data_IF_840681034366
#
_entry.id   IF_840681034366
#
_cell.length_a   1.000
_cell.length_b   1.000
_cell.length_c   1.000
_cell.angle_alpha   90.00
_cell.angle_beta   90.00
_cell.angle_gamma   90.00
#
_symmetry.space_group_name_H-M   'P 1'
#
loop_
_entity.id
_entity.type
_entity.pdbx_description
1 polymer ?
#
# COMPACT_ATOMS: atom_id res chain seq x y z
N UNK A 1 1.72 21.76 56.81
CA UNK A 1 1.17 23.37 55.48
C UNK A 1 1.55 22.76 54.17
N UNK A 2 0.39 22.36 53.66
CA UNK A 2 0.47 22.05 52.22
C UNK A 2 0.86 22.77 51.27
N UNK A 3 1.40 22.70 50.46
CA UNK A 3 1.99 23.01 49.52
C UNK A 3 1.20 22.68 48.46
N UNK A 4 0.36 24.14 47.79
CA UNK A 4 -0.08 23.96 46.42
C UNK A 4 0.42 24.24 45.56
N UNK A 5 0.94 23.62 44.50
CA UNK A 5 1.76 23.78 43.52
C UNK A 5 0.70 24.11 42.42
N UNK A 6 0.15 25.91 42.83
CA UNK A 6 -0.43 26.60 41.60
C UNK A 6 0.98 27.25 40.53
N UNK A 7 0.46 26.75 39.11
CA UNK A 7 1.60 26.97 38.02
C UNK A 7 2.74 26.69 37.87
N UNK A 8 3.27 25.48 37.95
CA UNK A 8 4.14 25.10 36.77
C UNK A 8 3.66 25.33 35.48
N UNK A 9 4.15 26.26 34.78
CA UNK A 9 3.93 26.39 33.38
C UNK A 9 4.49 25.34 32.59
N UNK A 10 3.58 24.51 32.23
CA UNK A 10 3.76 23.41 31.24
C UNK A 10 2.94 24.46 30.07
N UNK A 11 3.76 24.87 28.91
CA UNK A 11 3.42 25.51 28.25
C UNK A 11 2.00 24.37 27.83
N UNK A 12 0.80 24.39 27.69
CA UNK A 12 0.06 23.34 27.62
C UNK A 12 -0.11 23.39 25.67
N UNK A 13 -0.57 22.79 24.96
CA UNK A 13 -0.05 22.49 23.84
C UNK A 13 -0.91 23.60 23.13
N UNK A 14 -0.64 24.23 22.31
CA UNK A 14 -1.35 24.99 21.22
C UNK A 14 -2.43 23.77 20.89
N UNK A 15 -3.39 24.02 21.15
CA UNK A 15 -4.71 23.15 20.63
C UNK A 15 -4.15 22.08 19.24
N UNK A 16 -4.79 20.59 19.67
CA UNK A 16 -3.99 19.55 18.80
C UNK A 16 -4.61 19.98 17.15
N UNK A 17 -4.22 21.11 16.86
CA UNK A 17 -4.40 21.19 15.10
C UNK A 17 -2.98 20.90 14.86
N UNK A 18 -1.95 19.46 14.28
CA UNK A 18 -0.91 19.23 14.00
C UNK A 18 0.02 20.72 13.76
N UNK A 19 1.36 20.18 13.85
CA UNK A 19 2.50 21.68 13.39
C UNK A 19 2.10 22.35 12.60
N UNK A 20 1.69 23.40 13.10
CA UNK A 20 1.37 25.43 12.43
C UNK A 20 2.03 25.49 11.09
N UNK A 21 2.78 24.70 10.84
CA UNK A 21 4.06 24.74 9.68
C UNK A 21 3.59 23.86 8.73
N UNK A 22 4.31 24.60 7.49
CA UNK A 22 3.57 23.98 6.08
C UNK A 22 4.23 22.14 6.35
N UNK A 23 3.80 21.20 5.73
CA UNK A 23 4.74 19.90 5.61
C UNK A 23 5.46 20.05 4.89
N UNK A 24 6.96 19.81 5.85
CA UNK A 24 8.62 19.57 4.93
C UNK A 24 8.54 18.84 3.70
N UNK A 25 7.69 17.76 3.94
CA UNK A 25 6.86 17.20 2.46
C UNK A 25 6.23 16.37 1.94
N UNK A 26 5.60 16.86 1.04
CA UNK A 26 4.22 16.46 0.87
C UNK A 26 4.17 15.65 -0.63
N UNK A 27 3.27 14.66 -0.26
CA UNK A 27 3.09 13.71 -1.77
C UNK A 27 1.88 13.08 -1.98
N UNK A 28 1.44 13.36 -2.99
CA UNK A 28 0.25 13.16 -3.49
C UNK A 28 0.40 12.01 -5.14
N UNK A 29 -0.66 11.11 -5.50
CA UNK A 29 -0.79 10.55 -6.65
C UNK A 29 -2.09 10.18 -7.60
N UNK A 30 -1.93 9.48 -9.09
CA UNK A 30 -3.00 9.44 -9.33
C UNK A 30 -3.51 8.32 -9.12
N UNK A 31 -4.90 7.72 -9.11
CA UNK A 31 -5.68 6.45 -8.64
C UNK A 31 -4.61 5.25 -9.11
N UNK A 32 -4.65 4.59 -8.78
CA UNK A 32 -3.94 2.78 -9.16
C UNK A 32 -4.83 1.47 -8.87
N UNK A 33 -5.28 1.19 -10.04
CA UNK A 33 -6.39 0.31 -9.15
C UNK A 33 -5.29 -1.41 -9.47
N UNK A 34 -4.96 -2.26 -8.67
CA UNK A 34 -4.31 -3.26 -8.78
C UNK A 34 -4.90 -4.79 -8.80
N UNK A 35 -4.59 -5.50 -9.16
CA UNK A 35 -5.19 -6.86 -9.04
C UNK A 35 -4.11 -8.33 -8.84
N UNK A 36 -4.46 -9.38 -8.09
CA UNK A 36 -3.59 -10.64 -8.06
C UNK A 36 -4.17 -11.42 -8.59
N UNK A 37 -3.76 -12.41 -9.69
CA UNK A 37 -4.14 -13.68 -10.28
C UNK A 37 -4.36 -14.52 -8.74
N UNK A 38 -5.06 -15.33 -9.24
CA UNK A 38 -5.40 -17.18 -8.37
C UNK A 38 -4.10 -17.36 -8.26
N UNK A 39 -3.33 -18.02 -6.76
CA UNK A 39 -2.38 -18.97 -6.23
C UNK A 39 -2.06 -19.66 -7.39
N UNK A 40 -3.13 -20.61 -8.21
CA UNK A 40 -2.67 -21.42 -8.96
C UNK A 40 -2.37 -20.91 -10.62
N UNK A 41 -2.01 -19.62 -10.65
CA UNK A 41 -1.51 -19.13 -12.30
C UNK A 41 0.19 -18.84 -12.05
N UNK A 42 0.25 -20.10 -11.72
CA UNK A 42 1.75 -20.59 -11.89
C UNK A 42 2.73 -21.02 -12.94
N UNK A 43 3.72 -20.98 -13.09
CA UNK A 43 4.75 -21.58 -14.26
C UNK A 43 4.71 -20.83 -15.80
N UNK A 44 4.37 -19.25 -15.45
CA UNK A 44 4.56 -18.64 -16.43
C UNK A 44 5.17 -18.47 -18.00
N UNK A 45 4.34 -19.03 -18.98
CA UNK A 45 5.38 -18.44 -19.64
C UNK A 45 5.24 -17.21 -20.72
N UNK A 46 5.86 -16.99 -21.48
CA UNK A 46 5.36 -15.44 -22.46
C UNK A 46 5.75 -15.33 -23.65
N UNK A 47 4.72 -14.92 -24.66
CA UNK A 47 4.50 -15.08 -25.96
C UNK A 47 4.01 -13.59 -26.38
N UNK A 48 4.09 -13.42 -27.71
CA UNK A 48 3.33 -12.69 -28.23
C UNK A 48 1.68 -12.48 -28.30
N UNK A 49 0.78 -12.31 -27.84
CA UNK A 49 -0.79 -11.70 -27.96
C UNK A 49 -1.39 -11.97 -29.25
N UNK A 50 -0.54 -11.49 -30.30
CA UNK A 50 -0.75 -11.50 -31.78
C UNK A 50 -1.05 -10.04 -32.07
N UNK A 51 -1.00 -8.85 -31.30
CA UNK A 51 -1.28 -7.74 -31.42
C UNK A 51 0.52 -6.97 -31.07
N UNK A 52 1.52 -7.72 -30.90
CA UNK A 52 2.67 -7.26 -30.35
C UNK A 52 3.17 -7.06 -28.63
N UNK A 53 2.21 -7.22 -28.36
CA UNK A 53 2.23 -7.09 -26.43
C UNK A 53 1.88 -8.55 -25.94
N UNK A 54 2.43 -8.58 -24.22
CA UNK A 54 2.63 -9.65 -23.90
C UNK A 54 1.75 -10.70 -23.44
N UNK A 55 1.86 -11.50 -23.89
CA UNK A 55 0.81 -12.58 -23.26
C UNK A 55 1.16 -13.63 -22.30
N UNK A 56 0.66 -13.96 -21.25
CA UNK A 56 1.32 -14.23 -19.69
C UNK A 56 0.37 -15.94 -19.82
N UNK A 57 0.84 -16.87 -20.16
CA UNK A 57 0.14 -17.85 -20.12
C UNK A 57 0.43 -19.00 -18.78
N UNK A 58 -0.26 -19.05 -17.85
CA UNK A 58 -0.15 -19.71 -16.48
C UNK A 58 -0.63 -21.23 -16.63
N UNK A 59 0.09 -22.16 -15.99
CA UNK A 59 -0.25 -23.67 -16.04
C UNK A 59 -1.66 -23.96 -15.25
N UNK A 60 -2.31 -22.58 -14.47
CA UNK A 60 -3.24 -23.12 -14.18
C UNK A 60 -4.27 -21.72 -14.45
N UNK A 61 -5.80 -21.54 -13.65
CA UNK A 61 -6.48 -20.91 -13.92
C UNK A 61 -6.12 -19.26 -13.58
N UNK A 62 -6.09 -18.07 -14.20
CA UNK A 62 -5.99 -17.11 -13.13
C UNK A 62 -6.91 -16.53 -12.33
N UNK A 63 -8.46 -16.98 -12.51
CA UNK A 63 -9.56 -16.72 -10.87
C UNK A 63 -10.04 -14.95 -11.62
N UNK A 64 -9.83 -14.17 -12.16
CA UNK A 64 -9.88 -13.22 -13.13
C UNK A 64 -11.03 -12.76 -14.02
N UNK A 65 -11.79 -12.08 -13.37
CA UNK A 65 -13.23 -11.67 -14.41
C UNK A 65 -12.68 -10.40 -15.06
N UNK A 66 -13.14 -10.71 -16.51
CA UNK A 66 -13.22 -9.31 -17.21
C UNK A 66 -13.28 -7.78 -16.73
N UNK A 67 -14.49 -7.80 -16.26
CA UNK A 67 -15.45 -6.85 -15.45
C UNK A 67 -14.42 -6.22 -14.62
N UNK A 68 -14.02 -6.87 -13.37
CA UNK A 68 -12.94 -6.55 -12.81
C UNK A 68 -11.10 -6.21 -13.01
N UNK A 69 -10.88 -7.22 -14.50
CA UNK A 69 -9.66 -6.82 -14.10
C UNK A 69 -8.78 -6.43 -15.79
N UNK A 70 -9.95 -5.90 -16.66
CA UNK A 70 -9.44 -5.06 -17.45
C UNK A 70 -9.34 -3.78 -16.91
N UNK A 71 -7.88 -3.52 -17.34
CA UNK A 71 -7.44 -1.63 -17.27
C UNK A 71 -7.01 -1.86 -15.62
N UNK A 72 -7.09 -2.84 -14.57
CA UNK A 72 -6.51 -2.91 -13.82
C UNK A 72 -4.74 -3.54 -14.22
N UNK A 73 -3.89 -3.51 -13.26
CA UNK A 73 -2.74 -3.80 -12.99
C UNK A 73 -2.81 -4.61 -12.02
N UNK A 74 -1.79 -5.61 -12.64
CA UNK A 74 -1.01 -6.73 -11.79
C UNK A 74 0.54 -6.50 -11.77
N UNK A 75 1.30 -6.92 -10.90
CA UNK A 75 2.62 -6.79 -10.04
C UNK A 75 3.55 -7.70 -10.47
N UNK A 76 4.66 -7.50 -11.16
CA UNK A 76 5.66 -8.86 -11.33
C UNK A 76 6.80 -8.13 -10.63
N UNK A 77 7.00 -9.59 -9.71
CA UNK A 77 8.28 -9.55 -8.60
C UNK A 77 9.45 -9.68 -9.08
N UNK A 78 10.04 -10.05 -10.25
CA UNK A 78 11.25 -10.10 -10.48
C UNK A 78 11.76 -9.22 -11.54
N UNK A 79 12.94 -9.06 -11.00
CA UNK A 79 14.04 -8.29 -12.36
C UNK A 79 14.73 -9.68 -13.53
N UNK A 80 14.26 -9.69 -14.14
CA UNK A 80 14.58 -10.89 -15.20
C UNK A 80 14.83 -10.33 -16.71
N UNK A 81 15.31 -10.65 -17.44
CA UNK A 81 15.71 -10.16 -18.65
C UNK A 81 14.51 -10.17 -19.36
N UNK A 82 14.37 -8.50 -19.77
CA UNK A 82 12.71 -8.05 -20.57
C UNK A 82 12.61 -7.36 -19.63
N UNK A 83 12.13 -7.41 -18.38
CA UNK A 83 11.53 -6.93 -17.15
C UNK A 83 12.02 -5.94 -16.29
N UNK A 84 11.39 -4.54 -15.96
CA UNK A 84 11.96 -3.37 -15.09
C UNK A 84 11.54 -4.17 -13.97
N UNK A 85 12.45 -4.71 -13.30
CA UNK A 85 12.20 -4.62 -11.71
C UNK A 85 11.12 -5.30 -11.26
N UNK A 86 10.36 -4.72 -10.01
CA UNK A 86 9.58 -4.88 -9.70
C UNK A 86 8.40 -3.87 -10.43
N UNK A 87 7.37 -4.16 -11.47
CA UNK A 87 6.67 -3.40 -12.09
C UNK A 87 5.57 -3.32 -11.94
N UNK A 88 4.86 -2.74 -12.78
CA UNK A 88 3.51 -2.84 -12.26
C UNK A 88 3.16 -2.82 -13.96
N UNK A 89 1.75 -3.54 -14.55
CA UNK A 89 1.65 -3.46 -16.26
C UNK A 89 -0.03 -3.63 -15.99
N UNK A 90 -0.82 -3.17 -16.65
CA UNK A 90 -2.05 -3.11 -17.05
C UNK A 90 -2.62 -4.23 -17.89
N UNK A 91 -3.32 -4.66 -17.34
CA UNK A 91 -4.33 -5.96 -18.05
C UNK A 91 -5.18 -5.28 -19.22
N UNK A 92 -4.40 -5.86 -20.81
CA UNK A 92 -5.52 -5.28 -21.58
C UNK A 92 -6.23 -6.42 -22.17
N UNK A 93 -6.23 -7.72 -22.14
CA UNK A 93 -6.77 -8.62 -22.28
C UNK A 93 -6.98 -10.06 -21.85
N UNK A 94 -8.14 -10.85 -21.39
CA UNK A 94 -8.05 -12.35 -20.71
C UNK A 94 -8.52 -12.80 -22.02
N UNK A 95 -7.88 -14.34 -21.88
CA UNK A 95 -8.69 -15.40 -22.75
C UNK A 95 -9.83 -16.06 -22.35
N UNK A 96 -9.99 -16.29 -21.34
CA UNK A 96 -11.83 -16.66 -20.86
C UNK A 96 -11.91 -15.88 -19.33
N UNK A 97 -12.89 -15.25 -19.28
CA UNK A 97 -13.53 -15.44 -17.58
C UNK A 97 -13.56 -16.64 -16.72
N UNK A 98 -12.78 -16.00 -15.89
CA UNK A 98 -12.44 -16.73 -14.38
C UNK A 98 -11.89 -18.29 -13.92
N UNK A 99 -12.17 -19.04 -15.54
CA UNK A 99 -10.86 -20.15 -15.84
C UNK A 99 -10.38 -20.42 -16.90
N UNK A 100 -9.89 -18.93 -17.47
CA UNK A 100 -8.66 -18.58 -18.68
C UNK A 100 -7.21 -19.03 -17.52
N UNK A 101 -6.44 -19.33 -18.70
CA UNK A 101 -4.79 -19.51 -18.39
C UNK A 101 -4.49 -18.73 -18.82
N UNK A 102 -4.77 -17.02 -19.78
CA UNK A 102 -3.68 -16.35 -20.34
C UNK A 102 -4.29 -15.16 -19.98
N UNK A 103 -3.58 -13.74 -19.69
CA UNK A 103 -3.62 -12.41 -19.56
C UNK A 103 -2.80 -11.79 -20.29
N UNK A 104 -3.33 -11.11 -21.29
CA UNK A 104 -2.79 -10.20 -21.80
C UNK A 104 -2.39 -8.80 -21.25
N UNK A 105 -0.74 -8.37 -21.27
CA UNK A 105 -0.41 -7.12 -20.46
C UNK A 105 0.04 -5.63 -21.20
N UNK A 106 -0.03 -4.53 -21.32
CA UNK A 106 -0.01 -3.67 -21.66
C UNK A 106 1.66 -3.30 -21.53
N UNK A 107 2.75 -4.27 -21.94
CA UNK A 107 3.89 -3.93 -22.09
C UNK A 107 4.15 -5.04 -23.57
N UNK A 108 5.03 -4.02 -24.06
CA UNK A 108 5.97 -4.93 -26.01
C UNK A 108 6.18 -5.59 -25.76
N UNK A 109 6.02 -7.14 -26.46
CA UNK A 109 6.31 -7.95 -26.85
C UNK A 109 7.84 -8.19 -27.06
N UNK A 110 9.25 -8.71 -26.85
CA UNK A 110 9.95 -9.40 -27.08
C UNK A 110 10.98 -10.47 -26.44
N UNK A 111 11.63 -10.40 -26.02
CA UNK A 111 12.85 -11.69 -25.36
C UNK A 111 12.48 -11.58 -23.88
N UNK A 112 11.70 -11.78 -24.02
CA UNK A 112 11.39 -11.61 -22.36
C UNK A 112 11.24 -13.22 -21.34
N UNK A 113 12.35 -13.18 -20.50
CA UNK A 113 11.91 -14.08 -19.86
C UNK A 113 10.49 -14.61 -19.35
N UNK A 114 10.35 -15.73 -18.38
CA UNK A 114 9.62 -15.99 -17.66
C UNK A 114 9.71 -14.98 -16.14
N UNK A 115 8.52 -14.06 -15.93
CA UNK A 115 8.33 -13.55 -14.96
C UNK A 115 7.61 -14.34 -13.44
N UNK A 116 8.48 -13.67 -12.19
CA UNK A 116 7.43 -14.19 -11.29
C UNK A 116 6.44 -13.17 -10.81
N UNK A 117 5.60 -13.75 -10.44
CA UNK A 117 4.12 -12.76 -10.32
C UNK A 117 3.97 -12.41 -9.02
N UNK A 118 3.29 -11.74 -8.70
CA UNK A 118 2.62 -11.46 -7.36
C UNK A 118 1.48 -11.73 -7.46
N UNK A 119 1.14 -13.38 -7.44
CA UNK A 119 -0.20 -14.46 -6.86
C UNK A 119 -0.93 -13.82 -5.62
N UNK A 120 -2.39 -14.74 -5.69
CA UNK A 120 -3.14 -14.12 -4.35
C UNK A 120 -2.90 -15.16 -3.14
N UNK A 121 -3.14 -14.44 -1.97
CA UNK A 121 -2.73 -14.19 -0.66
C UNK A 121 -1.16 -13.41 -0.37
N UNK A 122 -0.89 -12.37 -1.16
CA UNK A 122 0.39 -11.56 -1.13
C UNK A 122 -0.21 -9.89 -0.64
N UNK A 123 0.85 -9.51 0.02
CA UNK A 123 1.04 -8.43 -0.11
C UNK A 123 1.93 -7.11 -0.60
N UNK A 124 1.68 -6.23 -1.70
CA UNK A 124 1.98 -5.69 -2.74
C UNK A 124 2.43 -4.46 -1.74
N UNK A 125 3.76 -3.67 -2.04
CA UNK A 125 4.23 -2.67 -1.55
C UNK A 125 4.04 -2.02 -2.06
N UNK A 126 2.95 -0.82 -2.21
CA UNK A 126 3.13 0.60 -3.20
C UNK A 126 3.60 1.92 -3.08
N UNK A 127 5.07 2.15 -3.15
CA UNK A 127 5.94 3.09 -2.83
C UNK A 127 4.77 4.01 -3.64
N UNK A 128 4.43 5.36 -2.16
CA UNK A 128 3.64 6.37 -2.44
C UNK A 128 5.06 7.30 -1.79
N UNK A 129 6.40 7.41 -1.97
CA UNK A 129 7.04 8.07 -1.29
C UNK A 129 8.58 7.88 -0.74
N UNK A 130 9.42 8.84 -1.60
CA UNK A 130 10.65 8.11 -0.66
C UNK A 130 11.33 9.65 0.40
N UNK A 131 10.93 9.30 1.68
CA UNK A 131 10.99 10.19 2.80
C UNK A 131 12.03 10.20 3.06
N UNK A 132 12.86 11.97 3.03
CA UNK A 132 13.78 12.36 3.85
C UNK A 132 14.56 11.94 5.04
N UNK A 133 15.52 11.74 5.45
CA UNK A 133 15.99 11.63 6.69
C UNK A 133 15.04 12.61 7.93
N UNK A 134 14.92 12.02 9.04
CA UNK A 134 13.77 12.41 9.77
C UNK A 134 14.53 12.52 11.56
N UNK A 135 14.49 13.76 12.03
CA UNK A 135 14.80 14.28 13.48
C UNK A 135 14.02 13.50 14.25
N UNK A 136 14.34 13.06 15.62
CA UNK A 136 13.98 12.97 17.00
C UNK A 136 12.25 13.49 17.00
N UNK A 137 11.28 13.01 17.72
CA UNK A 137 9.52 13.75 17.28
C UNK A 137 9.44 14.16 16.16
N UNK A 138 10.35 13.71 15.04
CA UNK A 138 9.04 14.22 13.81
C UNK A 138 7.93 13.63 13.65
N UNK A 139 7.04 13.52 12.58
CA UNK A 139 5.77 13.32 12.35
C UNK A 139 5.46 12.73 11.30
N UNK A 140 5.07 11.42 10.54
CA UNK A 140 4.13 11.28 9.05
C UNK A 140 2.73 11.11 9.50
N UNK A 141 2.02 11.75 8.55
CA UNK A 141 1.08 11.79 8.51
C UNK A 141 0.74 11.41 6.71
N UNK A 142 0.07 10.00 6.73
CA UNK A 142 -0.63 9.47 5.74
C UNK A 142 -2.18 9.12 5.86
N UNK A 143 -2.95 9.10 4.59
CA UNK A 143 -4.35 9.21 4.24
C UNK A 143 -4.25 8.76 2.98
N UNK A 144 -5.14 7.97 2.63
CA UNK A 144 -5.10 6.99 1.63
C UNK A 144 -6.76 6.77 1.31
N UNK A 145 -7.56 7.23 0.32
CA UNK A 145 -9.10 6.72 0.09
C UNK A 145 -8.61 5.53 -0.53
N UNK A 146 -9.32 4.04 -0.36
CA UNK A 146 -9.20 3.27 -0.94
C UNK A 146 -10.76 2.34 -1.11
N UNK A 147 -11.06 2.34 -2.81
CA UNK A 147 -11.89 1.34 -3.31
C UNK A 147 -11.57 0.03 -3.17
N UNK A 148 -12.46 -0.77 -2.80
CA UNK A 148 -12.29 -2.39 -2.83
C UNK A 148 -13.53 -2.96 -3.01
N UNK A 149 -13.47 -4.40 -3.83
CA UNK A 149 -14.31 -5.19 -4.08
C UNK A 149 -15.02 -5.40 -2.51
N UNK A 150 -16.63 -4.92 -2.65
CA UNK A 150 -17.53 -5.81 -1.14
C UNK A 150 -17.96 -7.56 -1.39
N UNK A 151 -16.86 -7.71 -1.03
CA UNK A 151 -16.62 -9.20 -0.60
C UNK A 151 -16.98 -9.76 0.70
N UNK A 152 -16.80 -11.23 1.12
CA UNK A 152 -16.32 -11.41 2.17
C UNK A 152 -15.33 -12.26 2.13
N UNK A 153 -14.33 -12.03 1.17
CA UNK A 153 -12.54 -12.00 1.20
C UNK A 153 -11.67 -10.81 1.92
N UNK A 154 -10.93 -11.51 2.73
CA UNK A 154 -10.23 -10.53 3.80
C UNK A 154 -9.20 -9.63 2.74
N UNK A 155 -9.72 -8.61 3.08
CA UNK A 155 -7.99 -7.50 2.62
C UNK A 155 -7.40 -6.53 4.07
N UNK A 156 -6.47 -6.73 3.76
CA UNK A 156 -5.50 -5.46 4.86
C UNK A 156 -4.79 -4.52 3.44
N UNK A 157 -4.88 -3.19 4.69
CA UNK A 157 -4.16 -2.16 4.49
C UNK A 157 -3.13 -1.96 5.79
N UNK A 158 -1.95 -1.48 4.93
CA UNK A 158 -0.86 -0.90 6.32
C UNK A 158 -0.06 0.04 5.32
N UNK A 159 0.52 0.98 6.32
CA UNK A 159 1.72 1.75 6.22
C UNK A 159 3.09 1.01 6.36
N UNK A 160 4.14 1.19 5.57
CA UNK A 160 5.51 0.49 5.72
C UNK A 160 6.83 1.11 5.42
N UNK A 161 7.44 0.94 6.39
CA UNK A 161 8.88 1.36 5.56
C UNK A 161 9.55 -0.19 4.95
N UNK A 162 10.01 -0.46 4.18
CA UNK A 162 10.42 -1.56 3.44
C UNK A 162 9.45 -2.88 4.15
N UNK A 163 9.96 -4.01 4.64
CA UNK A 163 8.78 -4.76 5.02
C UNK A 163 8.48 -4.63 6.55
N UNK A 164 8.86 -3.69 6.89
CA UNK A 164 8.19 -3.43 8.64
C UNK A 164 6.99 -2.31 8.50
N UNK A 165 5.98 -2.98 9.44
CA UNK A 165 4.45 -2.51 9.67
C UNK A 165 4.73 -1.07 10.36
N UNK A 166 4.32 0.02 10.16
CA UNK A 166 4.10 0.92 11.39
C UNK A 166 2.72 1.23 11.28
N UNK A 167 1.84 0.99 10.97
CA UNK A 167 -0.03 0.71 11.53
C UNK A 167 -0.50 0.14 10.27
N UNK A 168 -1.48 -0.80 10.79
CA UNK A 168 -2.14 -1.77 10.19
C UNK A 168 -3.67 -1.60 10.16
N UNK A 169 -4.45 -1.88 9.15
CA UNK A 169 -6.07 -2.58 9.42
C UNK A 169 -6.06 -3.77 8.99
N UNK A 170 -6.76 -4.85 9.17
CA UNK A 170 -6.73 -6.51 8.67
C UNK A 170 -8.48 -6.71 8.44
N UNK A 171 -8.41 -7.91 8.02
CA UNK A 171 -10.28 -8.13 7.93
C UNK A 171 -10.70 -7.00 7.55
N UNK A 172 -10.63 -6.42 6.45
CA UNK A 172 -11.68 -5.53 5.85
C UNK A 172 -12.54 -5.81 5.20
N UNK A 173 -13.87 -6.66 5.44
CA UNK A 173 -14.97 -7.50 4.78
C UNK A 173 -15.97 -6.65 4.27
N UNK A 174 -16.83 -7.10 3.24
CA UNK A 174 -17.84 -6.29 3.23
C UNK A 174 -18.16 -4.83 2.75
N UNK A 175 -17.19 -3.74 2.48
CA UNK A 175 -16.29 -2.95 2.11
C UNK A 175 -16.66 -2.57 1.09
N UNK A 176 -17.08 -1.58 0.50
CA UNK A 176 -16.48 -1.07 -1.15
C UNK A 176 -15.75 0.08 -1.03
N UNK A 177 -15.58 1.25 0.10
CA UNK A 177 -14.40 1.73 0.19
C UNK A 177 -14.13 2.47 1.54
N UNK A 178 -13.15 2.12 1.21
CA UNK A 178 -12.63 2.96 3.37
C UNK A 178 -10.87 3.95 2.70
N UNK A 179 -11.08 5.01 4.02
CA UNK A 179 -10.07 5.83 3.94
C UNK A 179 -9.55 5.37 5.36
N UNK A 180 -8.04 4.99 5.15
CA UNK A 180 -7.05 4.54 6.19
C UNK A 180 -5.83 5.71 6.16
N UNK A 181 -6.14 6.31 7.83
CA UNK A 181 -5.40 6.98 7.91
C UNK A 181 -4.23 6.72 9.26
N UNK A 182 -3.08 7.38 9.26
CA UNK A 182 -2.12 6.75 10.11
C UNK A 182 -1.46 8.54 10.34
N UNK A 183 -0.89 8.29 11.88
CA UNK A 183 0.00 9.20 12.49
C UNK A 183 0.71 8.28 13.26
N UNK A 184 2.38 8.66 12.82
CA UNK A 184 3.19 7.68 12.81
C UNK A 184 4.46 8.87 13.77
N UNK A 185 4.34 8.83 14.58
CA UNK A 185 5.29 9.76 15.88
C UNK A 185 6.59 8.90 16.34
N UNK A 186 7.61 9.95 15.67
CA UNK A 186 9.33 9.49 16.09
C UNK A 186 9.39 9.09 17.90
N UNK A 187 9.53 8.79 18.64
CA UNK A 187 9.67 8.81 20.04
C UNK A 187 11.25 9.14 20.79
N UNK A 188 11.67 10.59 20.53
CA UNK A 188 12.99 11.02 20.82
C UNK A 188 14.03 11.01 20.36
N UNK A 189 14.03 9.96 19.41
CA UNK A 189 14.93 8.99 18.67
C UNK A 189 14.10 9.07 16.98
N UNK A 190 15.54 9.38 16.00
CA UNK A 190 14.83 8.73 14.86
C UNK A 190 14.89 6.69 14.72
N UNK A 191 15.14 6.64 15.54
CA UNK A 191 15.07 4.54 15.41
C UNK A 191 13.97 4.38 16.38
N UNK A 192 13.11 4.58 16.54
CA UNK A 192 11.88 4.13 17.57
C UNK A 192 10.55 4.75 17.43
N UNK A 193 9.77 4.26 16.88
CA UNK A 193 8.19 4.71 16.08
C UNK A 193 7.32 4.32 16.73
N UNK A 194 6.18 4.56 16.83
CA UNK A 194 4.48 4.88 17.04
C UNK A 194 3.67 4.74 16.19
N UNK A 195 3.39 3.81 15.66
CA UNK A 195 1.85 4.80 14.30
C UNK A 195 1.39 3.94 15.50
N UNK A 196 -0.30 4.89 14.63
CA UNK A 196 -1.76 4.24 15.08
C UNK A 196 -2.33 4.32 13.97
N UNK A 197 -2.90 3.32 13.67
CA UNK A 197 -4.30 3.05 12.83
C UNK A 197 -5.33 3.96 13.34
N UNK A 198 -5.75 4.92 12.70
CA UNK A 198 -6.64 5.68 12.91
C UNK A 198 -8.13 4.64 12.29
N UNK A 199 -8.27 4.07 13.17
CA UNK A 199 -9.71 3.07 12.35
C UNK A 199 -10.85 3.93 12.32
N UNK A 200 -10.64 4.38 11.35
CA UNK A 200 -12.12 5.69 10.50
C UNK A 200 -13.28 4.69 10.18
N UNK A 201 -14.22 4.33 10.52
CA UNK A 201 -15.57 4.62 10.00
C UNK A 201 -16.45 5.61 10.05
N UNK A 202 -15.78 6.77 10.84
CA UNK A 202 -16.23 8.04 11.50
C UNK A 202 -16.15 9.28 12.19
N UNK A 203 -14.66 9.57 12.32
CA UNK A 203 -13.94 10.06 12.92
C UNK A 203 -12.47 10.08 13.37
N UNK A 204 -12.10 10.99 13.46
CA UNK A 204 -10.73 10.56 14.49
C UNK A 204 -11.15 10.37 15.82
N UNK A 205 -10.79 9.80 16.44
CA UNK A 205 -11.60 8.96 17.61
C UNK A 205 -10.81 7.80 18.12
N UNK A 206 -10.81 7.05 19.73
CA UNK A 206 -10.25 6.45 20.29
C UNK A 206 -9.75 4.77 19.53
N UNK A 207 -8.93 4.27 19.21
CA UNK A 207 -8.85 3.00 18.59
C UNK A 207 -8.46 2.46 20.19
N UNK A 208 -9.14 0.89 19.84
CA UNK A 208 -8.91 -0.60 20.57
C UNK A 208 -7.54 -0.67 20.42
N UNK A 209 -7.36 -0.90 19.30
CA UNK A 209 -5.91 -1.45 18.74
C UNK A 209 -4.74 -0.97 19.05
N UNK A 210 -3.79 -1.82 19.59
CA UNK A 210 -2.68 -1.12 19.97
C UNK A 210 -2.13 -0.80 19.20
N UNK A 211 -0.81 0.33 19.63
CA UNK A 211 0.14 0.96 18.65
C UNK A 211 0.84 -0.10 17.92
N UNK A 212 1.13 -0.15 16.52
CA UNK A 212 2.13 -0.71 16.20
C UNK A 212 3.54 0.11 16.69
N UNK A 213 4.45 -0.32 17.47
CA UNK A 213 5.71 0.33 17.59
C UNK A 213 6.99 -0.71 16.53
N UNK A 214 8.01 -0.42 16.00
CA UNK A 214 8.55 -0.36 15.15
C UNK A 214 10.00 0.35 15.47
N UNK A 215 11.19 -0.21 15.06
CA UNK A 215 12.72 0.61 15.37
C UNK A 215 13.27 0.41 14.30
N UNK A 216 12.94 1.54 13.29
CA UNK A 216 13.30 1.73 11.97
C UNK A 216 14.02 3.04 12.24
N UNK A 217 14.97 2.75 11.35
CA UNK A 217 16.16 4.00 11.09
C UNK A 217 16.03 4.64 10.23
N UNK A 218 15.27 5.97 10.60
CA UNK A 218 15.05 7.16 10.07
C UNK A 218 15.97 8.36 9.76
N UNK A 219 17.37 7.84 9.71
CA UNK A 219 18.96 8.87 9.80
C UNK A 219 19.06 8.75 8.29
N UNK A 220 18.54 8.56 7.36
CA UNK A 220 18.51 8.17 6.00
C UNK A 220 17.15 8.05 5.43
N UNK A 221 17.66 8.33 3.82
CA UNK A 221 16.00 8.55 3.05
C UNK A 221 15.36 6.62 3.09
N UNK A 222 14.16 6.76 3.54
CA UNK A 222 13.22 5.99 3.45
C UNK A 222 12.31 5.69 2.61
N UNK A 223 11.53 4.67 1.49
CA UNK A 223 10.53 4.12 1.16
C UNK A 223 9.69 4.08 1.58
N UNK A 224 8.24 4.91 2.01
CA UNK A 224 7.07 4.99 3.02
C UNK A 224 6.45 4.42 1.36
N UNK A 225 5.45 3.22 2.13
CA UNK A 225 4.39 2.59 1.16
C UNK A 225 3.21 2.17 1.94
N UNK A 226 2.49 2.07 1.19
CA UNK A 226 0.96 1.57 1.40
C UNK A 226 0.93 0.04 0.68
N UNK A 227 0.96 -0.88 1.75
CA UNK A 227 0.64 -2.00 1.51
C UNK A 227 -0.47 -2.16 1.56
N UNK A 228 -0.75 -2.95 0.45
CA UNK A 228 -2.16 -3.52 -0.06
C UNK A 228 -2.06 -5.21 0.17
N UNK A 229 -2.64 -5.80 0.67
CA UNK A 229 -2.95 -7.36 1.49
C UNK A 229 -4.13 -7.81 0.61
N UNK A 230 -4.26 -8.86 -0.45
CA UNK A 230 -4.77 -9.24 -1.58
C UNK A 230 -5.03 -10.69 -1.25
N UNK A 231 -6.11 -11.10 -0.30
CA UNK A 231 -6.27 -12.80 -0.13
C UNK A 231 -7.06 -13.31 -1.09
N UNK A 232 -7.02 -12.34 -1.81
CA UNK A 232 -8.43 -13.15 -3.54
C UNK A 232 -8.57 -12.29 -4.59
N UNK A 233 -8.98 -12.91 -5.61
CA UNK A 233 -8.42 -12.52 -7.15
C UNK A 233 -9.28 -11.15 -7.37
N UNK A 234 -9.29 -10.05 -6.32
CA UNK A 234 -10.72 -9.21 -6.65
C UNK A 234 -9.63 -7.94 -6.51
N UNK A 235 -9.83 -6.92 -6.96
CA UNK A 235 -9.29 -5.63 -7.04
C UNK A 235 -8.90 -4.52 -5.77
N UNK A 236 -8.46 -3.87 -5.65
CA UNK A 236 -8.11 -2.65 -4.61
C UNK A 236 -7.30 -1.51 -5.46
N UNK A 237 -8.58 -0.64 -5.22
CA UNK A 237 -7.81 0.77 -6.43
C UNK A 237 -7.84 2.06 -4.97
N UNK A 238 -6.55 2.41 -4.99
CA UNK A 238 -5.97 3.95 -4.26
C UNK A 238 -6.57 4.85 -5.12
N UNK A 239 -7.37 5.40 -4.59
CA UNK A 239 -8.58 6.64 -5.45
C UNK A 239 -7.53 7.69 -5.25
N UNK A 240 -7.08 7.97 -3.89
CA UNK A 240 -5.69 9.26 -3.86
C UNK A 240 -5.30 8.60 -2.66
N UNK A 241 -3.97 9.36 -2.49
CA UNK A 241 -3.29 9.41 -0.74
C UNK A 241 -2.96 11.15 -1.25
N UNK A 242 -2.36 10.79 0.84
CA UNK A 242 -1.70 12.44 0.68
C UNK A 242 -0.82 11.72 2.06
N UNK A 243 0.68 12.04 2.08
CA UNK A 243 1.66 11.72 2.80
C UNK A 243 2.20 13.32 3.14
N UNK A 244 2.13 13.56 4.25
CA UNK A 244 3.20 15.02 5.05
C UNK A 244 3.91 14.83 6.26
N UNK A 245 4.92 14.80 5.72
CA UNK A 245 6.31 14.71 6.69
C UNK A 245 6.48 16.20 7.64
N UNK A 246 6.13 16.36 8.82
CA UNK A 246 6.83 17.30 9.98
C UNK A 246 7.88 16.55 10.65
N UNK A 247 8.88 17.77 10.51
CA UNK A 247 9.76 17.87 11.55
C UNK A 247 9.68 18.62 12.78
N UNK A 248 9.57 18.43 14.25
CA UNK A 248 9.59 18.74 15.52
C UNK A 248 11.00 19.70 15.97
#
# INVERSE_FOLDING_TARGET
>A
MAIEITNVGIKGPKGDTGPSGAPLQSYSGVPVKLITPATTFTGITVSDNGAGKVLLTGAGPHGLTAADAIGANIFIVTASAGWVGLAIHKIISLDADGTGNKIGIDLAFASQAAPIMALGNIVINYILATIAPLGPNSIIKADALVSLKNSANPKSLSYRTLALKMSEVNNLINMSSYRYQARIHMRGTNQSQIGLADNMAGGFGPSTTNPVVSAFDFSVNRNFALALGMYSCEPMTIESYLVEVYNL
#
